data_IF_996750842284
#
_entry.id   IF_996750842284
#
_cell.length_a   1.000
_cell.length_b   1.000
_cell.length_c   1.000
_cell.angle_alpha   90.00
_cell.angle_beta   90.00
_cell.angle_gamma   90.00
#
_symmetry.space_group_name_H-M   'P 1'
#
loop_
_entity.id
_entity.type
_entity.pdbx_description
1 polymer ?
#
# COMPACT_ATOMS: atom_id res chain seq x y z
N UNK A 1 -25.96 -30.75 21.41
CA UNK A 1 -25.10 -29.61 22.34
C UNK A 1 -23.90 -29.41 22.40
N UNK A 2 -23.38 -29.31 21.00
CA UNK A 2 -21.84 -28.19 20.14
C UNK A 2 -22.45 -27.47 19.09
N UNK A 3 -23.81 -27.04 19.06
CA UNK A 3 -24.08 -26.19 17.76
C UNK A 3 -24.78 -24.87 18.79
N UNK A 4 -25.13 -25.07 20.15
CA UNK A 4 -26.10 -23.96 20.33
C UNK A 4 -25.36 -23.20 21.49
N UNK A 5 -23.88 -23.32 21.27
CA UNK A 5 -22.96 -22.65 22.45
C UNK A 5 -22.68 -21.20 21.23
N UNK A 6 -22.39 -22.01 19.79
CA UNK A 6 -21.88 -20.80 18.72
C UNK A 6 -22.91 -19.43 18.94
N UNK A 7 -23.97 -19.86 18.52
CA UNK A 7 -25.33 -18.71 18.36
C UNK A 7 -25.46 -18.24 19.23
N UNK A 8 -25.23 -18.06 20.73
CA UNK A 8 -25.57 -17.33 21.68
C UNK A 8 -24.08 -16.08 21.62
N UNK A 9 -23.24 -16.54 21.15
CA UNK A 9 -21.96 -15.66 21.38
C UNK A 9 -21.72 -14.52 20.41
N UNK A 10 -22.60 -14.74 19.17
CA UNK A 10 -22.68 -13.72 18.29
C UNK A 10 -23.88 -12.94 18.57
N UNK A 11 -24.86 -12.94 19.29
CA UNK A 11 -25.97 -12.26 19.56
C UNK A 11 -25.48 -11.51 20.86
N UNK A 12 -24.18 -11.80 21.49
CA UNK A 12 -24.21 -11.42 22.54
C UNK A 12 -22.84 -10.09 21.62
N UNK A 13 -22.19 -10.39 20.83
CA UNK A 13 -21.43 -9.34 20.49
C UNK A 13 -22.10 -8.62 19.43
N UNK A 14 -23.23 -8.20 19.08
CA UNK A 14 -24.39 -7.28 18.31
C UNK A 14 -24.81 -6.78 19.43
N UNK A 15 -25.03 -7.34 20.45
CA UNK A 15 -25.85 -6.50 21.72
C UNK A 15 -25.19 -5.46 22.38
N UNK A 16 -23.64 -5.97 22.14
CA UNK A 16 -23.06 -5.10 23.00
C UNK A 16 -22.31 -3.74 22.37
N UNK A 17 -22.15 -4.10 21.14
CA UNK A 17 -22.02 -2.64 19.48
C UNK A 17 -23.37 -2.01 19.35
N UNK A 18 -24.02 -2.21 19.86
CA UNK A 18 -26.01 -1.35 20.38
C UNK A 18 -25.65 -0.20 21.13
N UNK A 19 -24.81 -0.73 22.16
CA UNK A 19 -25.10 0.41 23.61
C UNK A 19 -23.94 1.35 23.36
N UNK A 20 -22.94 1.31 22.39
CA UNK A 20 -21.62 2.52 22.10
C UNK A 20 -21.93 3.64 21.08
N UNK A 21 -23.26 2.92 20.42
CA UNK A 21 -23.37 4.18 18.85
C UNK A 21 -24.35 5.21 19.71
N UNK A 22 -24.65 5.33 20.80
CA UNK A 22 -25.89 5.86 21.48
C UNK A 22 -25.06 7.44 22.10
N UNK A 23 -23.76 7.21 22.53
CA UNK A 23 -23.24 8.05 22.73
C UNK A 23 -22.95 9.40 21.73
N UNK A 24 -22.87 9.62 21.05
CA UNK A 24 -22.64 10.63 19.85
C UNK A 24 -23.25 11.32 18.75
N UNK A 25 -24.89 10.76 19.18
CA UNK A 25 -25.85 11.65 18.32
C UNK A 25 -27.03 11.81 20.05
N UNK A 26 -26.79 13.39 20.27
CA UNK A 26 -27.42 14.32 21.58
C UNK A 26 -29.05 14.30 20.67
N UNK A 27 -29.74 13.47 21.69
CA UNK A 27 -30.63 13.59 21.93
C UNK A 27 -31.44 12.99 23.34
N UNK A 28 -32.36 13.90 23.81
CA UNK A 28 -32.42 13.85 25.18
C UNK A 28 -33.82 13.06 25.37
N UNK A 29 -33.97 12.34 26.05
CA UNK A 29 -35.00 11.85 26.56
C UNK A 29 -36.25 11.24 26.02
N UNK A 30 -36.23 9.58 25.67
CA UNK A 30 -37.23 8.80 25.19
C UNK A 30 -37.99 7.91 25.71
N UNK A 31 -38.80 7.34 25.81
CA UNK A 31 -39.67 6.53 26.88
C UNK A 31 -39.40 4.98 26.42
N UNK A 32 -39.60 4.15 27.61
CA UNK A 32 -39.44 2.75 27.01
C UNK A 32 -40.43 2.02 26.33
N UNK A 33 -41.38 2.35 25.51
CA UNK A 33 -42.37 2.26 24.55
C UNK A 33 -41.63 1.99 23.21
N UNK A 34 -40.60 2.36 23.11
CA UNK A 34 -39.94 2.90 21.62
C UNK A 34 -39.10 1.47 21.29
N UNK A 35 -38.43 0.91 22.73
CA UNK A 35 -37.76 -0.13 22.36
C UNK A 35 -38.57 -2.01 21.63
N UNK A 36 -39.72 -1.63 22.14
CA UNK A 36 -40.27 -2.77 21.59
C UNK A 36 -40.85 -3.03 20.49
N UNK A 37 -41.08 -1.90 19.64
CA UNK A 37 -41.55 -1.73 18.35
C UNK A 37 -40.38 -1.90 17.24
N UNK A 38 -38.99 -1.90 18.28
CA UNK A 38 -38.19 -1.71 17.00
C UNK A 38 -37.60 -3.04 17.07
N UNK A 39 -37.94 -4.34 17.88
CA UNK A 39 -37.76 -5.50 18.33
C UNK A 39 -38.84 -6.44 17.20
N UNK A 40 -40.08 -5.73 17.18
CA UNK A 40 -40.95 -6.06 16.53
C UNK A 40 -40.61 -6.07 14.77
N UNK A 41 -39.88 -5.16 14.49
CA UNK A 41 -39.57 -4.70 12.71
C UNK A 41 -38.66 -5.51 12.59
N UNK A 42 -37.54 -5.74 13.90
CA UNK A 42 -36.54 -6.69 13.10
C UNK A 42 -36.52 -7.97 13.36
N UNK A 43 -38.21 -8.42 13.97
CA UNK A 43 -38.70 -10.12 13.85
C UNK A 43 -39.22 -10.10 12.21
N UNK A 44 -39.98 -9.29 12.32
CA UNK A 44 -40.73 -9.29 11.05
C UNK A 44 -39.35 -9.79 9.12
N UNK A 45 -38.50 -8.97 9.44
CA UNK A 45 -37.45 -8.87 8.27
C UNK A 45 -36.70 -10.44 8.45
N UNK A 46 -36.65 -10.70 9.35
CA UNK A 46 -36.10 -12.61 9.54
C UNK A 46 -37.69 -13.27 9.07
N UNK A 47 -38.26 -13.38 9.37
CA UNK A 47 -39.42 -14.15 9.07
C UNK A 47 -39.50 -14.53 7.45
N UNK A 48 -39.35 -13.20 6.58
CA UNK A 48 -39.62 -12.86 5.23
C UNK A 48 -38.57 -13.56 3.93
N UNK A 49 -37.32 -13.82 5.31
CA UNK A 49 -36.43 -14.61 4.51
C UNK A 49 -36.41 -15.91 4.22
N UNK A 50 -37.27 -16.79 5.32
CA UNK A 50 -37.44 -18.08 5.31
C UNK A 50 -38.47 -18.82 4.43
N UNK A 51 -39.20 -17.77 3.65
CA UNK A 51 -39.92 -18.38 2.92
C UNK A 51 -40.16 -18.78 1.50
N UNK A 52 -38.50 -18.55 1.09
CA UNK A 52 -38.70 -18.73 -0.56
C UNK A 52 -37.43 -19.68 -0.94
N UNK A 53 -37.43 -21.01 -0.89
CA UNK A 53 -36.67 -21.76 -1.44
C UNK A 53 -37.67 -23.20 -0.85
N UNK A 54 -38.75 -23.33 -1.92
CA UNK A 54 -39.45 -24.41 -2.65
C UNK A 54 -39.39 -25.06 -4.22
N UNK A 55 -38.10 -26.24 -4.20
CA UNK A 55 -37.95 -26.72 -5.43
C UNK A 55 -37.34 -28.10 -4.86
N UNK A 56 -37.63 -29.44 -5.67
CA UNK A 56 -37.52 -30.76 -5.01
C UNK A 56 -35.98 -31.25 -5.51
N UNK A 57 -35.51 -31.83 -3.76
CA UNK A 57 -34.25 -32.80 -4.19
C UNK A 57 -34.30 -33.93 -5.52
N UNK A 58 -33.55 -34.16 -6.56
CA UNK A 58 -33.35 -35.32 -6.88
C UNK A 58 -32.78 -35.95 -6.55
N UNK A 59 -32.25 -37.19 -5.75
CA UNK A 59 -31.17 -38.00 -5.54
C UNK A 59 -31.08 -38.73 -6.90
N UNK A 60 -29.90 -38.62 -7.19
CA UNK A 60 -29.00 -39.70 -8.10
C UNK A 60 -27.96 -39.88 -7.86
N UNK A 61 -27.72 -41.42 -7.31
CA UNK A 61 -26.83 -42.66 -7.10
C UNK A 61 -25.36 -42.30 -7.68
N UNK A 62 -24.20 -41.78 -6.82
CA UNK A 62 -23.14 -41.86 -7.68
C UNK A 62 -22.64 -43.89 -7.86
N UNK A 63 -22.79 -44.11 -8.46
CA UNK A 63 -21.55 -45.46 -8.81
C UNK A 63 -20.45 -45.21 -9.46
N UNK A 64 -19.35 -45.81 -9.37
CA UNK A 64 -18.11 -45.41 -9.48
C UNK A 64 -17.59 -46.16 -11.10
N UNK A 65 -16.68 -45.35 -11.61
CA UNK A 65 -16.03 -46.12 -13.23
C UNK A 65 -14.78 -45.42 -13.01
N UNK A 66 -13.89 -45.75 -12.42
CA UNK A 66 -12.24 -47.02 -12.85
C UNK A 66 -11.71 -45.72 -13.92
N UNK A 67 -10.48 -45.14 -13.58
CA UNK A 67 -8.85 -44.85 -14.00
C UNK A 67 -9.30 -45.25 -15.36
N UNK A 68 -8.51 -44.10 -15.73
CA UNK A 68 -7.81 -43.92 -17.14
C UNK A 68 -6.47 -42.68 -17.20
N UNK A 69 -5.47 -43.63 -17.03
CA UNK A 69 -4.16 -42.94 -17.63
C UNK A 69 -3.37 -41.78 -16.49
N UNK A 70 -2.50 -41.91 -15.51
CA UNK A 70 -1.54 -41.19 -15.03
C UNK A 70 -0.33 -41.31 -16.30
N UNK A 71 -0.45 -40.66 -16.93
CA UNK A 71 0.77 -40.38 -17.70
C UNK A 71 1.74 -39.30 -16.87
N UNK A 72 2.88 -40.55 -16.26
CA UNK A 72 4.19 -40.03 -15.83
C UNK A 72 5.24 -39.53 -16.54
N UNK A 73 5.16 -38.42 -16.84
CA UNK A 73 6.42 -37.42 -17.57
C UNK A 73 6.44 -36.40 -16.67
N UNK A 74 7.81 -36.23 -16.04
CA UNK A 74 7.93 -34.77 -15.02
C UNK A 74 8.33 -33.87 -16.46
N UNK A 75 7.45 -33.40 -16.03
CA UNK A 75 8.06 -31.84 -16.61
C UNK A 75 8.63 -31.24 -15.66
N UNK A 76 9.88 -31.01 -16.04
CA UNK A 76 11.54 -30.74 -15.92
C UNK A 76 11.21 -29.11 -16.30
N UNK A 77 10.08 -28.06 -15.48
CA UNK A 77 10.17 -27.02 -15.72
C UNK A 77 11.36 -26.45 -14.63
N UNK A 78 12.66 -26.27 -15.37
CA UNK A 78 13.45 -25.37 -14.71
C UNK A 78 13.14 -24.22 -14.48
N UNK A 79 13.00 -24.17 -13.47
CA UNK A 79 12.35 -22.29 -12.80
C UNK A 79 13.59 -21.43 -13.49
N UNK A 80 13.68 -20.62 -14.31
CA UNK A 80 15.08 -19.83 -14.60
C UNK A 80 15.08 -19.03 -12.72
N UNK A 81 16.52 -19.41 -12.66
CA UNK A 81 16.71 -18.79 -11.41
C UNK A 81 17.21 -17.44 -11.50
N UNK A 82 16.25 -16.70 -11.31
CA UNK A 82 16.55 -15.11 -11.28
C UNK A 82 16.95 -14.46 -10.62
N UNK A 83 18.25 -14.02 -10.57
CA UNK A 83 18.91 -13.09 -9.78
C UNK A 83 18.84 -11.79 -10.47
N UNK A 84 18.44 -10.76 -9.29
CA UNK A 84 18.14 -9.76 -9.71
C UNK A 84 19.20 -8.81 -10.77
N UNK A 85 18.73 -8.01 -11.42
CA UNK A 85 19.31 -6.99 -12.38
C UNK A 85 20.99 -6.52 -11.52
N UNK A 86 21.96 -6.35 -11.79
CA UNK A 86 22.84 -5.68 -11.17
C UNK A 86 22.95 -4.28 -10.87
N UNK A 87 22.18 -4.08 -9.47
CA UNK A 87 22.00 -2.29 -9.22
C UNK A 87 23.41 -1.70 -9.72
N UNK A 88 23.44 -0.28 -10.35
CA UNK A 88 24.42 0.36 -10.16
C UNK A 88 24.28 1.38 -9.67
N UNK A 89 24.59 1.88 -8.46
CA UNK A 89 24.27 2.69 -7.17
C UNK A 89 24.99 4.04 -8.07
N UNK A 90 24.28 5.09 -7.67
CA UNK A 90 24.88 6.44 -8.14
C UNK A 90 25.63 6.61 -7.09
N UNK A 91 26.89 6.96 -7.55
CA UNK A 91 27.89 7.89 -6.36
C UNK A 91 27.40 9.43 -6.43
N UNK A 92 27.37 9.91 -5.00
CA UNK A 92 27.34 11.48 -5.14
C UNK A 92 28.36 12.20 -5.43
N UNK A 93 28.22 13.23 -6.22
CA UNK A 93 29.26 13.90 -6.95
C UNK A 93 29.43 15.07 -5.38
N UNK A 94 28.94 15.25 -4.73
CA UNK A 94 28.81 16.35 -4.07
C UNK A 94 28.25 15.53 -2.54
N UNK A 95 28.31 16.70 -1.42
CA UNK A 95 27.63 16.64 -0.33
C UNK A 95 26.53 16.27 -0.03
N UNK A 96 25.78 15.35 0.23
CA UNK A 96 24.60 15.37 0.01
C UNK A 96 24.12 14.51 1.62
N UNK A 97 22.65 14.97 1.92
CA UNK A 97 22.07 14.61 3.01
C UNK A 97 20.60 14.05 2.85
N UNK A 98 20.58 12.76 3.54
CA UNK A 98 18.91 12.41 3.37
C UNK A 98 18.54 12.12 4.58
N UNK A 99 17.37 13.34 4.93
CA UNK A 99 16.60 13.82 6.02
C UNK A 99 15.46 12.45 6.06
N UNK A 100 15.32 11.59 7.17
CA UNK A 100 14.80 10.54 6.82
C UNK A 100 14.06 10.01 8.47
N UNK A 101 12.78 9.97 8.64
CA UNK A 101 11.58 9.96 10.11
C UNK A 101 11.37 8.18 10.08
N UNK A 102 11.15 7.72 10.97
CA UNK A 102 10.65 6.94 11.30
C UNK A 102 9.51 7.35 12.66
N UNK A 103 8.47 5.96 12.45
CA UNK A 103 7.56 5.59 13.34
C UNK A 103 6.43 6.65 13.18
N UNK A 104 6.23 7.49 12.40
CA UNK A 104 5.43 8.29 11.29
C UNK A 104 4.25 7.08 10.85
N UNK A 105 3.18 7.71 10.41
CA UNK A 105 2.69 8.85 10.59
C UNK A 105 2.04 9.40 11.60
N UNK A 106 2.27 10.52 12.07
CA UNK A 106 1.22 11.29 13.54
C UNK A 106 0.80 12.98 13.13
N UNK A 107 0.62 13.14 14.04
CA UNK A 107 0.52 15.07 13.98
C UNK A 107 1.56 15.89 13.96
N UNK A 108 2.90 15.22 14.26
CA UNK A 108 4.16 16.05 14.38
C UNK A 108 4.33 15.61 12.90
N UNK A 109 4.42 14.50 12.08
CA UNK A 109 4.44 14.11 10.28
C UNK A 109 4.03 15.98 9.67
N UNK A 110 2.86 15.98 10.06
CA UNK A 110 2.43 17.30 9.48
C UNK A 110 2.78 18.41 9.73
N UNK A 111 4.06 18.56 11.00
CA UNK A 111 4.94 19.62 11.12
C UNK A 111 6.10 19.45 10.80
N UNK A 112 6.38 18.45 10.41
CA UNK A 112 7.71 18.04 9.50
C UNK A 112 7.51 18.82 7.92
N UNK A 113 6.37 17.95 7.63
CA UNK A 113 6.15 18.37 6.20
C UNK A 113 6.19 20.00 5.92
N UNK A 114 5.65 21.02 6.99
CA UNK A 114 5.31 22.39 7.06
C UNK A 114 6.95 22.93 6.90
N UNK A 115 7.45 22.42 8.02
CA UNK A 115 9.19 22.67 7.98
C UNK A 115 9.88 21.94 6.58
N UNK A 116 9.50 21.26 6.42
CA UNK A 116 10.41 21.03 5.06
C UNK A 116 9.98 22.11 3.61
N UNK A 117 8.93 21.70 3.60
CA UNK A 117 8.10 22.82 2.42
C UNK A 117 8.44 24.02 2.78
N UNK A 118 8.29 25.05 3.52
CA UNK A 118 9.29 26.20 4.25
C UNK A 118 10.42 26.08 3.40
N UNK A 119 11.30 25.07 3.67
CA UNK A 119 12.97 25.43 3.71
C UNK A 119 13.25 24.94 2.12
N UNK A 120 12.05 24.02 1.18
CA UNK A 120 12.28 23.93 0.22
C UNK A 120 12.71 22.58 -0.20
N UNK A 121 12.77 21.81 0.72
CA UNK A 121 13.96 20.12 1.01
C UNK A 121 12.75 19.32 0.69
N UNK A 122 13.23 17.83 0.29
CA UNK A 122 12.19 17.06 0.35
C UNK A 122 12.96 16.13 1.57
N UNK A 123 12.49 14.70 1.83
CA UNK A 123 12.84 13.80 2.90
C UNK A 123 12.33 12.41 2.57
N UNK A 124 12.66 11.31 3.49
CA UNK A 124 12.30 9.88 3.28
C UNK A 124 11.26 9.19 4.90
N UNK A 125 10.09 9.07 4.30
CA UNK A 125 9.17 8.77 5.61
C UNK A 125 9.21 6.97 6.04
N UNK A 126 9.94 6.56 6.67
CA UNK A 126 9.93 5.12 6.85
C UNK A 126 8.78 4.97 7.63
N UNK A 127 7.75 5.02 7.25
CA UNK A 127 6.30 4.56 7.87
C UNK A 127 5.71 3.22 8.80
N UNK A 128 5.05 3.14 9.75
CA UNK A 128 4.39 2.18 10.37
C UNK A 128 2.69 1.77 9.60
N UNK A 129 2.53 0.23 9.18
CA UNK A 129 1.56 0.67 8.32
C UNK A 129 0.31 0.49 8.88
N UNK A 130 0.04 0.29 10.45
CA UNK A 130 -0.53 0.78 11.30
C UNK A 130 -1.20 2.45 11.43
N UNK A 131 0.08 2.89 11.74
CA UNK A 131 -0.56 4.38 11.44
C UNK A 131 -0.76 5.38 9.98
N UNK A 132 -0.46 4.74 8.85
CA UNK A 132 -0.64 4.80 7.93
C UNK A 132 -1.98 4.32 7.31
N UNK A 133 -2.53 3.41 8.22
CA UNK A 133 -4.12 2.68 7.82
C UNK A 133 -4.79 3.64 8.37
N UNK A 134 -4.48 4.15 9.47
CA UNK A 134 -5.53 5.13 10.61
C UNK A 134 -5.17 6.62 10.15
N UNK A 135 -4.71 7.03 9.17
CA UNK A 135 -4.33 8.29 8.79
C UNK A 135 -4.25 8.40 7.37
N UNK A 136 -4.82 8.06 6.59
CA UNK A 136 -4.35 7.77 5.36
C UNK A 136 -3.94 9.19 4.29
N UNK A 137 -4.40 10.40 4.91
CA UNK A 137 -4.59 11.80 4.30
C UNK A 137 -3.31 12.45 4.14
N UNK A 138 -2.27 11.47 5.97
CA UNK A 138 -0.76 12.36 5.59
C UNK A 138 -0.13 11.17 4.94
N UNK A 139 -0.34 10.53 4.63
CA UNK A 139 0.31 9.45 3.52
C UNK A 139 0.51 10.04 2.33
N UNK A 140 -1.15 10.81 1.83
CA UNK A 140 -1.09 11.10 0.66
C UNK A 140 -0.76 12.41 0.83
N UNK A 141 -0.06 13.18 1.80
CA UNK A 141 0.54 14.54 1.44
C UNK A 141 1.65 14.28 1.67
N UNK A 142 2.56 12.96 2.31
CA UNK A 142 3.88 12.78 1.93
C UNK A 142 4.01 12.67 0.50
N UNK A 143 3.00 11.89 -0.02
CA UNK A 143 3.25 11.47 -1.35
C UNK A 143 3.23 12.71 -1.92
N UNK A 144 2.04 13.24 -2.10
CA UNK A 144 1.99 14.41 -3.16
C UNK A 144 2.47 15.67 -3.14
N UNK A 145 3.60 15.73 -1.57
CA UNK A 145 5.02 17.11 -1.64
C UNK A 145 5.74 16.45 -2.40
N UNK A 146 6.14 15.12 -2.78
CA UNK A 146 7.14 14.56 -3.53
C UNK A 146 8.29 14.13 -2.58
N UNK A 147 7.71 13.58 -1.29
CA UNK A 147 9.00 12.99 -0.21
C UNK A 147 8.85 11.17 -0.97
N UNK A 148 9.60 10.47 -0.21
CA UNK A 148 9.79 9.53 -0.70
C UNK A 148 9.07 8.42 0.74
N UNK A 149 8.53 7.21 0.76
CA UNK A 149 7.55 6.74 1.38
C UNK A 149 8.23 5.20 1.37
N UNK A 150 9.42 4.95 2.80
CA UNK A 150 9.69 3.65 3.06
C UNK A 150 8.74 3.22 3.81
N UNK A 151 8.79 1.61 4.46
CA UNK A 151 8.17 0.79 5.35
C UNK A 151 9.16 0.60 6.21
N UNK A 152 8.60 0.51 7.73
CA UNK A 152 8.87 0.42 8.62
C UNK A 152 8.26 -0.45 9.77
N UNK A 153 7.68 -1.33 8.77
CA UNK A 153 6.67 -2.73 9.47
C UNK A 153 5.58 -2.55 10.00
N UNK A 154 4.82 -3.23 10.19
CA UNK A 154 3.02 -2.50 10.50
C UNK A 154 2.99 -2.02 11.90
N UNK A 155 3.69 -2.62 12.98
CA UNK A 155 2.98 -2.24 14.33
C UNK A 155 4.48 -1.90 15.18
N UNK A 156 5.65 -1.72 14.84
CA UNK A 156 7.29 -1.73 15.54
C UNK A 156 7.16 -2.61 16.70
N UNK A 157 6.52 -4.03 16.94
CA UNK A 157 6.41 -5.19 17.66
C UNK A 157 7.51 -5.97 17.84
N UNK A 158 8.97 -5.69 18.58
CA UNK A 158 10.10 -6.75 18.08
C UNK A 158 10.08 -7.92 18.32
N UNK A 159 9.16 -8.53 19.34
CA UNK A 159 8.96 -10.11 19.81
C UNK A 159 8.25 -10.65 18.52
N UNK A 160 7.27 -9.95 17.41
CA UNK A 160 7.04 -10.26 16.35
C UNK A 160 7.91 -10.42 14.89
N UNK A 161 8.65 -9.57 15.22
CA UNK A 161 9.47 -9.14 14.07
C UNK A 161 10.72 -9.97 13.96
N UNK A 162 11.04 -10.37 14.90
CA UNK A 162 13.08 -10.97 14.97
C UNK A 162 12.82 -12.27 15.64
N UNK A 163 11.78 -12.89 15.38
CA UNK A 163 11.83 -14.50 15.52
C UNK A 163 11.79 -15.44 14.37
N UNK A 164 11.48 -15.07 13.49
CA UNK A 164 11.11 -15.76 12.47
C UNK A 164 11.31 -14.98 11.48
N UNK A 165 11.84 -15.13 10.07
CA UNK A 165 11.94 -14.12 8.41
C UNK A 165 10.11 -13.78 8.38
N UNK A 166 9.79 -14.98 8.02
CA UNK A 166 7.96 -14.89 8.12
C UNK A 166 7.44 -14.12 8.67
N UNK A 167 7.86 -13.62 10.32
CA UNK A 167 7.06 -12.56 10.95
C UNK A 167 7.30 -11.19 10.66
N UNK A 168 8.65 -10.57 10.46
CA UNK A 168 9.20 -9.62 9.50
C UNK A 168 8.45 -9.34 8.16
N UNK A 169 8.43 -10.65 7.48
CA UNK A 169 7.85 -10.31 5.85
C UNK A 169 6.51 -10.45 5.86
N UNK A 170 5.80 -10.74 6.63
CA UNK A 170 4.30 -10.75 6.61
C UNK A 170 4.01 -8.96 7.34
N UNK A 171 4.53 -8.39 7.94
CA UNK A 171 4.31 -7.10 8.64
C UNK A 171 4.83 -6.06 6.95
N UNK A 172 6.01 -6.52 6.56
CA UNK A 172 6.24 -5.66 5.18
C UNK A 172 5.24 -5.65 4.13
N UNK A 173 4.56 -7.24 4.01
CA UNK A 173 3.87 -7.22 2.95
C UNK A 173 2.43 -6.07 3.57
N UNK A 174 2.03 -6.57 4.61
CA UNK A 174 0.91 -6.05 4.92
C UNK A 174 0.82 -3.70 4.91
N UNK A 175 2.12 -3.64 5.46
CA UNK A 175 2.32 -2.39 5.00
C UNK A 175 2.61 -1.98 3.94
N UNK A 176 3.09 -2.37 2.97
CA UNK A 176 3.29 -2.03 1.31
C UNK A 176 1.78 -2.52 0.98
N UNK A 177 0.54 -3.31 1.31
CA UNK A 177 -0.53 -2.93 0.57
C UNK A 177 -0.88 -1.84 0.90
N UNK A 178 -1.11 -1.12 2.29
CA UNK A 178 -1.46 -0.35 2.58
C UNK A 178 -1.41 0.83 2.16
N UNK A 179 0.07 1.07 1.71
CA UNK A 179 0.53 2.31 1.22
C UNK A 179 0.12 2.41 -0.42
N UNK A 180 0.46 1.19 -0.83
CA UNK A 180 -0.20 1.20 -2.37
C UNK A 180 -1.75 1.63 -2.62
N UNK A 181 -2.29 1.01 -1.69
CA UNK A 181 -3.20 0.99 -1.15
C UNK A 181 -4.15 2.52 -1.71
N UNK A 182 -2.82 3.55 -0.73
CA UNK A 182 -3.40 5.01 -0.32
C UNK A 182 -2.89 5.66 -1.52
N UNK A 183 -1.39 5.24 -2.08
CA UNK A 183 -0.98 6.13 -3.26
C UNK A 183 -0.33 5.77 -4.55
N UNK A 184 -1.23 4.30 -5.06
CA UNK A 184 -0.70 3.82 -5.89
C UNK A 184 0.38 3.22 -6.15
N UNK A 185 1.68 3.60 -5.00
CA UNK A 185 2.51 3.51 -5.42
C UNK A 185 3.29 1.85 -4.24
N UNK A 186 4.29 1.36 -4.69
CA UNK A 186 4.46 0.06 -3.58
C UNK A 186 5.81 0.40 -2.98
N UNK A 187 6.43 0.71 -1.81
CA UNK A 187 7.34 1.29 -1.10
C UNK A 187 8.64 0.07 -1.21
N UNK A 188 9.50 -0.01 -2.10
CA UNK A 188 10.72 -0.84 -2.25
C UNK A 188 11.96 -0.25 -0.74
N UNK A 189 11.86 0.68 -0.24
CA UNK A 189 12.59 1.03 0.94
C UNK A 189 12.23 0.15 1.71
N UNK A 190 12.84 -0.18 3.06
CA UNK A 190 12.97 -0.82 3.88
C UNK A 190 13.76 -0.31 5.17
N UNK A 191 13.44 0.31 6.45
CA UNK A 191 13.99 0.19 7.35
C UNK A 191 13.29 -0.77 8.81
N UNK A 192 14.48 -1.21 8.78
CA UNK A 192 14.31 -1.87 10.51
C UNK A 192 13.86 -1.53 11.55
N UNK A 193 13.15 -1.53 12.57
CA UNK A 193 12.96 -1.00 13.39
C UNK A 193 14.02 -1.30 14.88
N UNK A 194 14.81 -0.31 15.13
CA UNK A 194 15.75 -0.75 16.07
C UNK A 194 16.69 -0.97 15.00
N UNK A 195 16.75 -0.63 13.79
CA UNK A 195 18.28 -1.22 13.39
C UNK A 195 18.15 -2.43 12.64
N UNK A 196 19.31 -2.72 11.87
CA UNK A 196 19.92 -4.43 11.63
C UNK A 196 20.22 -4.66 12.42
N UNK A 197 21.15 -4.29 12.90
CA UNK A 197 22.20 -4.41 14.35
C UNK A 197 21.92 -5.68 15.40
N UNK A 198 22.47 -6.43 15.21
CA UNK A 198 21.80 -7.94 16.22
C UNK A 198 20.05 -8.10 15.68
N UNK A 199 19.67 -7.94 15.05
CA UNK A 199 18.45 -7.94 14.52
C UNK A 199 18.30 -8.91 13.07
N UNK A 200 19.05 -8.47 12.16
CA UNK A 200 19.60 -9.66 10.88
C UNK A 200 20.63 -9.90 10.47
N UNK A 201 20.56 -11.23 10.97
CA UNK A 201 21.24 -12.13 10.11
C UNK A 201 21.58 -11.79 8.33
N UNK A 202 22.76 -12.34 7.79
CA UNK A 202 23.24 -12.36 6.58
C UNK A 202 21.69 -12.73 5.39
N UNK A 203 21.15 -13.91 5.73
CA UNK A 203 20.07 -14.62 5.01
C UNK A 203 18.89 -13.55 4.84
N UNK A 204 18.34 -12.72 6.09
CA UNK A 204 17.46 -11.40 6.04
C UNK A 204 17.73 -10.57 4.99
N UNK A 205 19.35 -10.11 4.64
CA UNK A 205 19.64 -9.33 4.14
C UNK A 205 19.20 -9.54 2.22
N UNK A 206 19.57 -11.28 2.32
CA UNK A 206 19.58 -11.89 1.08
C UNK A 206 18.56 -12.21 0.83
N UNK A 207 17.39 -12.22 1.58
CA UNK A 207 16.11 -12.32 1.20
C UNK A 207 15.46 -11.30 1.02
N UNK A 208 15.62 -10.06 1.70
CA UNK A 208 14.74 -8.84 1.85
C UNK A 208 15.07 -8.46 -0.32
N UNK A 209 16.64 -8.45 -0.65
CA UNK A 209 17.10 -8.28 -2.13
C UNK A 209 16.72 -8.55 -3.06
N UNK A 210 16.44 -10.46 -2.34
CA UNK A 210 15.56 -11.51 -3.33
C UNK A 210 14.10 -10.85 -3.51
N UNK A 211 13.54 -10.44 -2.65
CA UNK A 211 12.46 -9.68 -2.61
C UNK A 211 12.27 -8.37 -3.02
N UNK A 212 12.89 -7.72 -3.62
CA UNK A 212 13.30 -6.34 -4.24
C UNK A 212 13.03 -5.49 -3.10
N UNK A 213 13.68 -5.61 -2.11
CA UNK A 213 13.87 -4.52 -1.55
C UNK A 213 15.01 -3.83 -1.27
N UNK A 214 15.02 -2.31 -0.88
CA UNK A 214 16.71 -2.29 -0.65
C UNK A 214 16.29 -1.71 1.14
N UNK A 215 17.38 -2.44 1.79
CA UNK A 215 16.97 -1.94 2.89
C UNK A 215 17.81 -1.04 3.88
N UNK A 216 17.33 0.24 4.35
CA UNK A 216 18.47 1.22 4.79
C UNK A 216 18.40 1.60 6.42
N UNK A 217 19.83 1.04 7.07
CA UNK A 217 19.91 1.79 8.31
C UNK A 217 20.30 3.40 8.18
N UNK A 218 20.95 3.65 8.87
CA UNK A 218 21.65 5.39 8.95
C UNK A 218 23.32 5.47 9.30
N UNK A 219 24.06 6.50 9.02
CA UNK A 219 25.21 6.60 9.21
C UNK A 219 25.37 7.74 10.22
N UNK A 220 24.06 8.56 10.50
CA UNK A 220 23.97 9.82 11.22
C UNK A 220 22.66 9.54 12.45
N UNK A 221 23.25 9.32 13.75
CA UNK A 221 22.08 9.13 14.62
C UNK A 221 21.79 10.36 15.32
N UNK A 222 20.53 10.80 15.36
CA UNK A 222 20.22 12.27 16.29
C UNK A 222 20.10 12.18 17.61
N UNK A 223 20.06 10.67 17.89
CA UNK A 223 20.03 10.60 19.26
C UNK A 223 18.49 11.08 20.09
N UNK A 224 17.15 11.43 19.24
CA UNK A 224 15.96 11.75 19.73
C UNK A 224 15.22 10.76 20.09
N UNK A 225 15.59 9.42 19.69
CA UNK A 225 14.65 8.11 20.42
C UNK A 225 15.00 7.50 21.77
N UNK A 226 16.57 8.08 22.48
CA UNK A 226 17.42 7.71 23.17
C UNK A 226 16.59 7.52 25.03
N UNK A 227 15.49 9.10 25.00
CA UNK A 227 14.86 8.84 26.44
C UNK A 227 13.78 9.79 25.66
N UNK A 228 12.57 9.63 26.11
CA UNK A 228 11.55 10.77 26.24
C UNK A 228 12.17 11.97 26.72
N UNK A 229 11.74 12.67 25.89
CA UNK A 229 12.33 14.75 26.31
C UNK A 229 13.72 15.05 25.59
N UNK A 230 14.00 14.31 24.94
CA UNK A 230 16.09 14.33 24.85
C UNK A 230 16.09 16.04 24.73
N UNK A 231 16.99 16.84 25.27
CA UNK A 231 16.74 18.11 25.07
C UNK A 231 17.21 18.11 23.33
N UNK A 232 16.82 19.57 22.48
CA UNK A 232 16.56 19.42 21.56
C UNK A 232 18.22 20.07 20.84
N UNK A 233 18.98 20.73 21.61
CA UNK A 233 20.58 20.66 22.02
C UNK A 233 21.65 19.56 21.14
N UNK A 234 21.02 18.34 22.43
CA UNK A 234 21.66 17.18 21.92
C UNK A 234 21.42 16.41 21.08
N UNK A 235 19.69 16.62 20.22
CA UNK A 235 19.50 16.14 18.97
C UNK A 235 20.10 16.69 18.03
N UNK A 236 20.15 18.04 18.01
CA UNK A 236 21.10 18.85 16.92
C UNK A 236 22.24 18.36 16.65
N UNK A 237 22.88 18.13 18.48
CA UNK A 237 24.27 17.55 18.09
C UNK A 237 24.55 16.30 17.87
N UNK A 238 23.59 15.28 17.98
CA UNK A 238 23.59 13.57 17.55
C UNK A 238 24.14 13.81 15.54
N UNK A 239 21.98 14.44 15.39
CA UNK A 239 21.85 14.70 13.89
C UNK A 239 23.42 15.41 13.16
N UNK A 240 24.04 16.25 13.49
CA UNK A 240 25.06 16.86 12.88
C UNK A 240 26.21 16.37 12.97
N UNK A 241 26.67 15.23 13.68
CA UNK A 241 27.69 14.45 13.93
C UNK A 241 28.37 14.02 12.32
N UNK A 242 29.54 14.23 12.14
CA UNK A 242 30.40 14.17 10.72
C UNK A 242 30.48 12.69 10.48
N UNK A 243 30.18 12.49 8.59
CA UNK A 243 30.37 11.16 8.57
C UNK A 243 31.82 10.65 7.77
N UNK A 244 31.89 9.52 7.77
CA UNK A 244 33.30 9.37 6.51
C UNK A 244 32.32 9.31 5.22
N UNK A 245 32.62 10.09 4.51
CA UNK A 245 32.27 10.27 2.78
C UNK A 245 31.26 11.28 2.54
N UNK A 246 30.98 11.35 1.74
CA UNK A 246 30.05 12.58 1.47
C UNK A 246 28.39 12.45 1.84
N UNK A 247 28.23 11.18 2.04
CA UNK A 247 26.51 11.09 2.13
C UNK A 247 26.11 10.73 3.48
N UNK A 248 25.19 11.56 4.14
CA UNK A 248 24.56 11.63 5.48
C UNK A 248 23.31 11.01 5.70
N UNK A 249 23.26 9.94 6.18
CA UNK A 249 21.56 9.82 6.29
C UNK A 249 21.15 9.76 7.95
N UNK A 250 20.18 10.63 7.70
CA UNK A 250 20.02 11.30 9.49
C UNK A 250 18.94 10.50 10.14
N UNK A 251 18.72 9.83 10.88
CA UNK A 251 18.08 9.35 11.63
C UNK A 251 17.49 10.25 12.59
N UNK A 252 16.11 10.54 12.26
CA UNK A 252 14.48 11.21 13.36
C UNK A 252 13.51 10.52 12.95
N UNK A 253 12.99 10.81 13.95
CA UNK A 253 11.74 10.06 14.30
C UNK A 253 10.39 11.47 14.26
N UNK A 254 9.16 11.17 13.74
CA UNK A 254 7.93 11.90 13.24
C UNK A 254 6.81 11.24 14.53
N UNK A 255 7.33 9.52 14.35
CA UNK A 255 5.91 8.69 15.79
C UNK A 255 5.39 9.85 16.58
N UNK A 256 4.36 9.33 17.65
CA UNK A 256 4.32 9.75 18.72
C UNK A 256 5.27 9.96 20.08
N UNK A 257 5.52 11.12 20.40
CA UNK A 257 6.26 11.37 21.45
C UNK A 257 7.82 12.19 21.03
N UNK A 258 7.98 12.35 19.95
CA UNK A 258 9.15 12.93 19.51
C UNK A 258 9.04 14.19 18.97
N UNK A 259 8.26 15.20 19.92
CA UNK A 259 8.00 16.78 19.55
C UNK A 259 9.55 17.05 19.95
N UNK A 260 10.25 17.16 20.17
CA UNK A 260 11.96 18.07 20.62
C UNK A 260 12.69 17.35 19.08
N UNK A 261 12.10 16.31 18.51
CA UNK A 261 13.27 16.33 17.13
C UNK A 261 12.08 16.82 16.20
N UNK A 262 11.00 17.14 16.18
CA UNK A 262 10.46 18.29 15.46
C UNK A 262 10.93 19.87 15.44
N UNK A 263 11.21 20.12 17.22
CA UNK A 263 11.57 21.41 17.09
C UNK A 263 13.20 21.91 16.68
N UNK A 264 13.96 20.38 16.95
CA UNK A 264 15.99 20.38 16.54
C UNK A 264 15.80 20.36 14.76
N UNK A 265 14.83 20.32 14.03
CA UNK A 265 14.81 20.25 12.67
C UNK A 265 15.01 21.11 11.83
N UNK A 266 14.60 22.51 12.28
CA UNK A 266 14.91 23.82 11.50
C UNK A 266 17.00 24.00 11.91
N UNK A 267 17.52 23.66 12.84
CA UNK A 267 18.90 23.85 13.29
C UNK A 267 18.87 22.88 12.53
N UNK A 268 18.87 21.53 11.93
CA UNK A 268 19.43 20.42 11.54
C UNK A 268 19.73 21.04 10.31
N UNK A 269 18.54 21.51 9.74
CA UNK A 269 18.42 22.03 8.53
C UNK A 269 19.38 23.17 8.30
N UNK A 270 19.50 23.93 8.82
CA UNK A 270 20.60 25.40 9.02
C UNK A 270 21.87 24.75 8.58
N UNK A 271 22.40 24.05 9.97
CA UNK A 271 23.60 22.95 9.94
C UNK A 271 23.95 22.50 8.35
N UNK A 272 22.91 21.63 8.12
CA UNK A 272 23.35 21.22 6.72
C UNK A 272 23.74 21.78 5.48
N UNK A 273 22.73 23.16 5.58
CA UNK A 273 22.85 24.27 4.41
C UNK A 273 24.03 24.70 4.55
N UNK A 274 24.71 25.27 5.93
CA UNK A 274 25.69 26.36 5.64
C UNK A 274 27.11 25.09 5.70
N UNK A 275 27.01 24.23 6.00
CA UNK A 275 28.58 23.32 5.55
C UNK A 275 28.25 22.49 3.50
N UNK A 276 27.58 23.46 3.13
CA UNK A 276 27.39 23.23 1.71
C UNK A 276 26.49 21.77 1.16
N UNK A 277 25.56 20.95 1.92
CA UNK A 277 25.02 19.75 1.27
C UNK A 277 23.96 19.75 0.71
N UNK A 278 23.79 19.32 0.04
CA UNK A 278 22.15 18.97 -0.99
C UNK A 278 21.73 17.78 -0.62
N UNK A 279 20.24 18.38 -0.05
CA UNK A 279 19.10 17.67 0.67
C UNK A 279 18.56 16.81 -0.74
N UNK A 280 18.47 15.41 -0.33
CA UNK A 280 17.94 14.65 -1.13
C UNK A 280 16.92 13.63 -0.32
N UNK A 281 16.72 13.00 -1.23
CA UNK A 281 15.40 11.97 -0.80
C UNK A 281 16.36 10.19 -1.27
N UNK A 282 16.06 9.69 -0.27
CA UNK A 282 16.65 8.08 -0.75
C UNK A 282 15.76 7.43 -1.53
N UNK A 283 16.61 6.44 -2.68
CA UNK A 283 16.10 5.75 -3.52
C UNK A 283 16.58 4.45 -3.74
N UNK A 284 16.20 3.31 -4.30
CA UNK A 284 16.93 2.25 -4.81
C UNK A 284 18.27 2.47 -5.65
N UNK A 285 17.93 3.80 -5.77
CA UNK A 285 19.85 4.11 -6.35
C UNK A 285 20.88 4.65 -5.60
N UNK A 286 20.62 5.18 -4.64
CA UNK A 286 21.65 5.11 -3.26
C UNK A 286 22.29 3.60 -2.41
N UNK A 287 23.15 3.95 -2.75
CA UNK A 287 24.07 2.69 -2.18
C UNK A 287 23.19 2.59 -0.47
N UNK A 288 22.87 1.20 0.15
CA UNK A 288 22.54 1.54 1.25
C UNK A 288 23.43 1.40 2.25
N UNK A 289 23.21 2.36 3.60
CA UNK A 289 23.91 2.02 4.47
C UNK A 289 23.01 1.01 5.31
N UNK A 290 23.57 -0.25 5.67
CA UNK A 290 23.44 -0.84 6.36
C UNK A 290 24.50 -1.68 7.33
N UNK A 291 24.30 -1.50 8.26
CA UNK A 291 24.76 -2.25 9.98
C UNK A 291 25.71 -3.79 9.68
N UNK A 292 26.55 -4.32 9.92
CA UNK A 292 27.10 -4.99 9.89
C UNK A 292 26.39 -6.39 10.74
N UNK A 293 26.04 -7.40 10.21
CA UNK A 293 25.68 -8.28 10.57
C UNK A 293 26.57 -9.19 11.90
N UNK A 294 26.58 -9.13 13.15
CA UNK A 294 26.83 -9.28 14.01
C UNK A 294 26.84 -11.17 13.86
N UNK A 295 27.77 -11.66 14.27
CA UNK A 295 28.03 -13.14 14.51
C UNK A 295 27.06 -13.87 15.43
N UNK A 296 26.96 -12.75 16.91
CA UNK A 296 25.79 -13.10 17.81
C UNK A 296 24.77 -12.87 17.32
N UNK A 297 24.22 -12.42 16.09
CA UNK A 297 22.50 -12.55 16.07
C UNK A 297 22.23 -13.40 16.01
N UNK A 298 20.83 -13.46 16.95
CA UNK A 298 20.45 -15.11 16.94
C UNK A 298 19.92 -15.69 15.51
N UNK A 299 20.38 -16.64 15.11
CA UNK A 299 19.88 -17.38 13.50
C UNK A 299 18.17 -17.59 13.22
N UNK A 300 17.81 -16.40 12.39
CA UNK A 300 16.11 -16.88 12.66
C UNK A 300 15.84 -18.30 11.89
N UNK A 301 15.16 -18.76 12.24
CA UNK A 301 15.04 -20.08 11.46
C UNK A 301 14.29 -19.23 10.13
N UNK A 302 15.21 -20.21 9.21
CA UNK A 302 15.04 -19.33 7.93
C UNK A 302 13.50 -20.16 7.22
N UNK A 303 13.08 -19.17 6.21
CA UNK A 303 11.90 -20.70 5.64
C UNK A 303 12.20 -21.52 4.78
N UNK A 304 11.40 -22.17 4.30
CA UNK A 304 11.35 -23.20 3.51
C UNK A 304 11.51 -22.89 1.76
N UNK A 305 12.62 -23.65 1.44
CA UNK A 305 12.46 -22.83 -0.39
C UNK A 305 11.41 -22.72 -0.97
N UNK A 306 10.59 -23.79 -1.06
CA UNK A 306 9.09 -23.32 -1.73
C UNK A 306 8.42 -22.51 -0.85
N UNK A 307 8.68 -21.98 0.32
CA UNK A 307 8.10 -20.62 0.78
C UNK A 307 8.52 -19.47 -0.01
N UNK A 308 10.04 -19.82 0.12
CA UNK A 308 10.57 -18.08 -0.50
C UNK A 308 10.30 -17.70 -1.91
N UNK A 309 10.09 -19.26 -3.05
CA UNK A 309 9.88 -18.97 -3.92
C UNK A 309 8.23 -18.23 -4.02
N UNK A 310 7.27 -18.81 -3.42
CA UNK A 310 6.54 -18.46 -3.55
C UNK A 310 5.73 -16.91 -2.75
N UNK A 311 6.63 -17.08 -2.37
CA UNK A 311 6.50 -15.06 -1.47
C UNK A 311 7.43 -14.67 -1.57
N UNK A 312 8.76 -14.61 -1.60
CA UNK A 312 9.94 -13.90 -1.89
C UNK A 312 10.74 -13.40 -3.63
N UNK A 313 10.72 -14.34 -3.98
CA UNK A 313 10.84 -14.27 -5.34
C UNK A 313 9.47 -13.92 -5.88
N UNK A 314 8.79 -14.75 -6.03
CA UNK A 314 7.28 -13.78 -7.11
C UNK A 314 7.09 -12.37 -6.25
N UNK A 315 7.55 -11.61 -5.07
CA UNK A 315 7.68 -10.11 -4.77
C UNK A 315 8.23 -9.32 -5.91
N UNK A 316 9.18 -9.82 -6.14
CA UNK A 316 10.36 -9.07 -6.73
C UNK A 316 10.23 -8.75 -8.34
N UNK A 317 9.09 -9.44 -8.42
CA UNK A 317 8.11 -9.65 -10.16
C UNK A 317 7.37 -7.89 -9.86
N UNK A 318 6.66 -7.60 -8.76
CA UNK A 318 6.05 -6.27 -8.59
C UNK A 318 6.88 -5.49 -8.71
N UNK A 319 8.59 -5.30 -8.15
CA UNK A 319 9.40 -4.20 -8.36
C UNK A 319 10.00 -4.07 -9.96
N UNK A 320 10.30 -5.66 -10.41
CA UNK A 320 10.36 -5.23 -11.93
C UNK A 320 10.57 -4.41 -12.85
N UNK A 321 11.25 -3.21 -13.62
CA UNK A 321 10.74 -2.38 -14.70
C UNK A 321 9.95 -3.05 -15.34
N UNK A 322 8.71 -3.51 -14.87
CA UNK A 322 7.47 -4.14 -15.89
C UNK A 322 7.19 -3.22 -17.18
N UNK A 323 6.39 -3.43 -18.05
CA UNK A 323 6.05 -3.23 -18.88
C UNK A 323 5.15 -1.78 -18.87
N UNK A 324 5.65 -0.43 -19.29
CA UNK A 324 4.96 0.66 -19.13
C UNK A 324 3.52 1.08 -19.66
N UNK A 325 2.04 0.49 -19.23
CA UNK A 325 1.20 0.97 -20.20
C UNK A 325 1.15 2.22 -20.88
N UNK A 326 1.38 2.64 -22.01
CA UNK A 326 1.44 3.68 -23.02
C UNK A 326 -0.11 3.72 -23.24
N UNK A 327 -0.89 4.50 -23.33
CA UNK A 327 -1.95 4.71 -23.83
C UNK A 327 -2.24 6.33 -24.80
N UNK A 328 -2.75 5.86 -25.95
CA UNK A 328 -2.85 6.87 -26.73
C UNK A 328 -4.18 7.41 -26.65
N UNK A 329 -5.07 8.86 -26.73
CA UNK A 329 -6.02 9.10 -26.52
C UNK A 329 -6.11 10.46 -27.37
N UNK A 330 -6.72 10.34 -28.54
CA UNK A 330 -7.11 11.80 -29.54
C UNK A 330 -6.51 12.46 -29.56
N UNK A 331 -5.04 12.13 -29.38
CA UNK A 331 -3.78 12.91 -29.61
C UNK A 331 -3.36 13.79 -28.01
N UNK A 332 -4.15 13.16 -27.02
CA UNK A 332 -3.08 13.01 -25.49
C UNK A 332 -2.30 11.26 -25.91
N UNK A 333 -1.28 11.59 -25.12
CA UNK A 333 -0.53 10.30 -24.15
C UNK A 333 -0.88 10.12 -22.85
N UNK A 334 -0.76 9.41 -22.63
CA UNK A 334 -0.34 8.69 -21.10
C UNK A 334 -0.14 7.58 -20.81
N UNK A 335 1.00 7.32 -19.81
CA UNK A 335 1.58 5.91 -19.21
C UNK A 335 1.18 6.12 -17.67
N UNK A 336 0.97 4.29 -17.85
CA UNK A 336 1.04 3.61 -16.27
C UNK A 336 2.23 2.82 -16.67
N UNK A 337 3.30 3.27 -14.93
CA UNK A 337 3.82 2.01 -14.71
C UNK A 337 3.74 0.85 -14.32
N UNK A 338 4.66 -0.31 -14.37
CA UNK A 338 4.34 -1.66 -13.92
C UNK A 338 3.81 -1.20 -12.66
N UNK A 339 2.92 -2.01 -12.02
CA UNK A 339 2.55 -1.43 -10.71
C UNK A 339 1.18 -0.71 -10.37
N UNK A 340 0.98 0.27 -11.52
CA UNK A 340 -0.11 1.29 -11.30
C UNK A 340 -1.36 1.01 -12.48
N UNK A 341 -1.44 -0.10 -13.15
CA UNK A 341 -2.09 -0.94 -13.93
C UNK A 341 -2.25 -2.64 -13.25
N UNK A 342 -3.32 -3.30 -13.69
CA UNK A 342 -3.28 -4.67 -13.94
C UNK A 342 -3.55 -5.53 -14.85
N UNK A 343 -3.36 -6.73 -14.97
CA UNK A 343 -3.54 -7.36 -16.20
C UNK A 343 -4.46 -8.61 -15.53
N UNK A 344 -5.62 -8.39 -15.53
CA UNK A 344 -6.34 -9.89 -15.12
C UNK A 344 -7.45 -10.55 -16.07
N UNK A 345 -7.18 -11.22 -16.04
CA UNK A 345 -8.09 -12.20 -17.06
C UNK A 345 -7.59 -12.04 -18.64
N UNK A 346 -6.49 -11.13 -18.86
CA UNK A 346 -6.00 -11.16 -20.41
C UNK A 346 -6.41 -9.42 -20.71
N UNK A 347 -7.36 -8.57 -19.50
CA UNK A 347 -7.62 -7.40 -19.29
C UNK A 347 -7.02 -6.54 -19.02
N UNK A 348 -6.73 -5.14 -19.34
CA UNK A 348 -6.20 -4.10 -18.46
C UNK A 348 -6.83 -4.03 -17.97
N UNK A 349 -6.88 -3.72 -16.70
CA UNK A 349 -7.62 -2.62 -15.91
C UNK A 349 -6.88 -1.42 -15.24
N UNK A 350 -7.11 -0.14 -14.97
CA UNK A 350 -6.66 1.18 -14.59
C UNK A 350 -6.97 1.56 -13.34
N UNK A 351 -6.36 2.57 -12.95
CA UNK A 351 -7.37 3.70 -11.65
C UNK A 351 -8.23 4.21 -12.69
N UNK A 352 -9.51 4.54 -12.13
CA UNK A 352 -10.41 5.04 -12.91
C UNK A 352 -9.74 6.66 -13.07
N UNK A 353 -9.65 7.13 -11.74
CA UNK A 353 -9.35 8.80 -11.42
C UNK A 353 -7.88 9.12 -12.21
N UNK A 354 -7.34 8.14 -11.50
CA UNK A 354 -5.85 8.60 -12.47
C UNK A 354 -5.76 8.61 -14.15
N UNK A 355 -6.09 7.26 -14.62
CA UNK A 355 -6.91 7.37 -16.05
C UNK A 355 -7.61 8.46 -16.64
N UNK A 356 -8.59 9.21 -15.52
CA UNK A 356 -9.18 10.22 -16.46
C UNK A 356 -8.65 11.52 -16.15
N UNK A 357 -7.44 11.97 -15.05
CA UNK A 357 -7.09 12.78 -14.91
C UNK A 357 -6.13 12.96 -15.64
N UNK A 358 -5.19 12.25 -15.60
CA UNK A 358 -3.54 12.00 -16.79
C UNK A 358 -3.92 12.44 -18.03
N UNK A 359 -5.67 12.25 -18.57
CA UNK A 359 -5.72 12.06 -19.85
C UNK A 359 -6.96 13.53 -20.01
N UNK A 360 -6.83 14.67 -19.18
CA UNK A 360 -7.46 15.92 -18.88
C UNK A 360 -8.90 15.80 -18.64
N UNK A 361 -9.62 14.81 -18.23
CA UNK A 361 -10.75 14.55 -17.97
C UNK A 361 -11.07 14.59 -16.17
N UNK A 362 -12.55 15.20 -16.40
CA UNK A 362 -13.04 15.20 -14.85
C UNK A 362 -13.74 14.21 -14.11
N UNK A 363 -13.28 13.90 -13.24
CA UNK A 363 -13.74 12.51 -12.00
C UNK A 363 -14.49 13.07 -10.68
N UNK A 364 -15.88 12.27 -10.22
CA UNK A 364 -16.27 12.62 -9.54
C UNK A 364 -16.68 11.73 -8.38
N UNK A 365 -16.87 11.67 -7.48
CA UNK A 365 -17.62 10.39 -6.49
C UNK A 365 -18.69 10.94 -6.00
N UNK A 366 -19.95 10.10 -6.65
CA UNK A 366 -21.79 10.45 -6.14
C UNK A 366 -21.85 10.02 -5.01
N UNK A 367 -21.92 10.33 -3.98
CA UNK A 367 -22.28 10.05 -2.43
C UNK A 367 -23.47 9.17 -2.61
N UNK A 368 -24.28 9.67 -3.15
CA UNK A 368 -26.27 9.26 -2.99
C UNK A 368 -26.32 7.88 -4.00
N UNK A 369 -25.58 7.66 -4.92
CA UNK A 369 -25.28 7.06 -6.15
C UNK A 369 -24.33 5.76 -5.84
N UNK A 370 -23.29 6.20 -4.99
CA UNK A 370 -22.22 4.99 -4.55
C UNK A 370 -21.48 4.71 -6.03
N UNK A 371 -21.05 5.77 -6.98
CA UNK A 371 -20.44 6.01 -7.97
C UNK A 371 -19.34 6.77 -8.44
N UNK A 372 -18.73 6.50 -9.54
CA UNK A 372 -17.86 7.63 -9.78
C UNK A 372 -18.22 8.35 -11.20
N UNK A 373 -18.91 9.60 -11.45
CA UNK A 373 -18.77 10.38 -12.56
C UNK A 373 -17.74 10.62 -13.10
N UNK A 374 -17.75 10.64 -14.85
CA UNK A 374 -16.84 10.84 -15.46
C UNK A 374 -17.05 11.29 -16.76
N UNK A 375 -15.94 12.72 -16.95
CA UNK A 375 -15.89 13.15 -17.90
C UNK A 375 -15.20 13.37 -18.48
N UNK A 376 -15.00 12.56 -20.02
CA UNK A 376 -13.73 12.33 -20.42
C UNK A 376 -14.09 12.50 -22.08
N UNK A 377 -12.75 12.75 -23.17
CA UNK A 377 -12.81 13.07 -24.80
C UNK A 377 -14.62 13.33 -24.86
N UNK A 378 -15.29 14.41 -24.50
CA UNK A 378 -16.10 15.24 -24.10
C UNK A 378 -17.63 14.03 -24.04
N UNK A 379 -17.37 13.01 -23.51
CA UNK A 379 -18.24 12.12 -23.22
C UNK A 379 -18.79 12.27 -21.48
N UNK A 380 -19.78 12.20 -21.25
CA UNK A 380 -20.13 11.60 -19.46
C UNK A 380 -20.66 10.28 -19.60
N UNK A 381 -20.11 9.84 -18.49
CA UNK A 381 -20.57 8.68 -17.68
C UNK A 381 -20.19 7.97 -16.57
N UNK A 382 -21.17 6.96 -16.28
CA UNK A 382 -20.91 6.86 -14.73
C UNK A 382 -20.46 5.44 -14.29
N UNK A 383 -19.13 5.05 -13.52
CA UNK A 383 -19.21 4.03 -13.25
C UNK A 383 -19.87 3.41 -11.74
N UNK A 384 -20.69 2.41 -11.21
CA UNK A 384 -20.99 1.97 -10.29
C UNK A 384 -20.04 0.32 -9.97
N UNK A 385 -19.36 0.76 -9.07
CA UNK A 385 -18.38 -0.19 -8.84
C UNK A 385 -18.48 -0.85 -7.94
N UNK A 386 -19.81 -1.15 -7.17
CA UNK A 386 -20.27 -1.86 -6.21
C UNK A 386 -21.40 -2.71 -6.85
N UNK A 387 -22.39 -2.68 -7.81
CA UNK A 387 -22.56 -3.24 -9.00
C UNK A 387 -22.19 -4.16 -10.01
N UNK A 388 -20.91 -3.53 -10.38
CA UNK A 388 -20.22 -3.68 -11.64
C UNK A 388 -20.67 -3.28 -12.97
N UNK A 389 -21.52 -2.50 -12.92
CA UNK A 389 -21.81 -1.42 -13.77
C UNK A 389 -21.79 -0.08 -14.57
N UNK A 390 -21.55 -0.36 -15.49
CA UNK A 390 -21.01 1.17 -16.52
C UNK A 390 -22.37 1.75 -16.82
N UNK A 391 -22.84 3.46 -16.93
CA UNK A 391 -23.73 4.01 -17.09
C UNK A 391 -23.06 4.75 -18.01
N UNK A 392 -24.30 5.01 -19.42
CA UNK A 392 -23.87 6.24 -20.26
C UNK A 392 -24.55 7.18 -20.09
N UNK A 393 -24.09 8.95 -20.29
CA UNK A 393 -25.40 9.70 -19.52
C UNK A 393 -26.09 9.84 -21.46
N UNK A 394 -25.98 8.81 -22.63
CA UNK A 394 -26.86 9.07 -23.36
C UNK A 394 -28.44 8.35 -22.78
N UNK A 395 -29.73 9.21 -22.85
CA UNK A 395 -30.84 8.84 -22.81
C UNK A 395 -31.21 7.41 -24.03
N UNK A 396 -31.62 6.57 -22.79
CA UNK A 396 -31.99 4.98 -23.22
C UNK A 396 -30.76 4.20 -23.23
N UNK A 397 -30.12 4.35 -23.09
CA UNK A 397 -28.80 3.46 -23.43
C UNK A 397 -28.56 2.55 -21.55
N UNK A 398 -29.09 1.17 -21.79
CA UNK A 398 -28.67 0.09 -21.06
C UNK A 398 -27.51 0.32 -20.01
N UNK A 399 -27.53 -0.24 -18.38
CA UNK A 399 -26.50 -0.14 -17.75
C UNK A 399 -25.86 -1.65 -18.42
N UNK A 400 -24.34 -1.36 -18.23
CA UNK A 400 -23.62 -2.12 -18.78
C UNK A 400 -22.87 -3.02 -18.14
N UNK A 401 -22.75 -4.32 -18.21
CA UNK A 401 -22.21 -4.92 -16.78
C UNK A 401 -21.07 -5.34 -16.91
N UNK A 402 -19.96 -4.43 -16.20
CA UNK A 402 -18.07 -4.05 -16.72
C UNK A 402 -17.37 -4.87 -15.44
N UNK A 403 -16.15 -5.10 -15.48
CA UNK A 403 -15.28 -5.29 -14.23
C UNK A 403 -14.98 -4.30 -13.47
N UNK A 404 -15.89 -3.38 -13.54
CA UNK A 404 -15.80 -1.75 -12.43
C UNK A 404 -15.86 -2.63 -11.08
N UNK A 405 -15.10 -2.12 -10.45
CA UNK A 405 -15.06 -2.32 -8.94
C UNK A 405 -14.15 -1.44 -7.79
N UNK A 406 -14.20 -1.60 -6.73
CA UNK A 406 -13.34 -1.02 -6.14
C UNK A 406 -12.14 -2.05 -5.33
N UNK A 407 -11.08 -1.31 -5.16
CA UNK A 407 -9.75 -1.85 -4.65
C UNK A 407 -9.39 -0.77 -3.36
N UNK A 408 -9.14 -0.79 -2.42
CA UNK A 408 -8.80 -0.27 -1.55
C UNK A 408 -9.58 1.09 -1.36
N UNK A 409 -10.96 1.23 -1.60
CA UNK A 409 -11.40 2.42 -2.40
C UNK A 409 -11.36 3.55 -3.49
N UNK A 410 -10.39 3.05 -3.96
CA UNK A 410 -10.00 3.25 -5.90
C UNK A 410 -11.17 3.01 -7.01
N UNK A 411 -11.99 3.00 -7.50
CA UNK A 411 -12.40 2.31 -8.66
C UNK A 411 -11.45 2.32 -9.76
N UNK A 412 -11.24 0.66 -10.10
CA UNK A 412 -10.51 0.02 -10.95
C UNK A 412 -11.74 -0.12 -12.01
N UNK A 413 -11.02 0.15 -13.24
CA UNK A 413 -11.79 -0.57 -14.60
C UNK A 413 -11.24 -0.85 -15.83
N UNK A 414 -11.33 -1.60 -16.38
CA UNK A 414 -11.01 -2.37 -17.99
C UNK A 414 -11.26 -0.83 -18.80
N UNK A 415 -9.40 -0.98 -18.66
CA UNK A 415 -9.07 0.19 -19.63
C UNK A 415 -9.82 0.37 -21.13
N UNK A 416 -10.62 -0.82 -21.43
CA UNK A 416 -11.07 -0.85 -22.74
C UNK A 416 -12.80 -0.45 -22.77
N UNK A 417 -13.19 -0.16 -22.01
CA UNK A 417 -14.43 -0.45 -21.07
C UNK A 417 -14.41 1.69 -21.57
N UNK A 418 -13.80 2.05 -20.77
CA UNK A 418 -13.70 3.42 -19.97
C UNK A 418 -13.10 4.41 -21.60
N UNK A 419 -12.37 3.71 -22.22
CA UNK A 419 -11.43 4.44 -23.67
C UNK A 419 -12.89 4.41 -24.07
N UNK A 420 -13.80 3.34 -24.41
CA UNK A 420 -15.23 2.97 -25.32
C UNK A 420 -16.05 4.32 -25.05
N UNK A 421 -16.09 3.98 -23.62
CA UNK A 421 -17.51 5.51 -22.99
C UNK A 421 -16.96 6.54 -23.51
N UNK A 422 -15.83 6.69 -23.50
CA UNK A 422 -15.21 8.02 -23.53
C UNK A 422 -15.10 8.53 -25.26
N UNK A 423 -15.72 7.47 -25.95
CA UNK A 423 -15.25 8.23 -27.79
C UNK A 423 -14.31 7.66 -28.43
N UNK A 424 -13.50 7.31 -27.90
CA UNK A 424 -12.26 7.13 -28.03
C UNK A 424 -11.91 5.09 -28.15
N UNK A 425 -12.71 4.06 -28.80
CA UNK A 425 -12.33 2.84 -28.52
C UNK A 425 -11.34 2.78 -29.41
N UNK A 426 -10.47 1.38 -28.88
CA UNK A 426 -9.19 0.92 -28.57
C UNK A 426 -9.26 0.06 -30.30
N UNK A 427 -8.34 0.53 -30.67
CA UNK A 427 -8.33 0.38 -32.30
C UNK A 427 -7.24 -0.94 -32.12
N UNK A 428 -5.95 -0.69 -31.54
CA UNK A 428 -4.79 -1.83 -31.80
C UNK A 428 -4.15 -1.20 -30.12
N UNK A 429 -3.93 -3.04 -30.01
CA UNK A 429 -2.84 -3.10 -28.84
C UNK A 429 -1.77 -4.24 -29.16
N UNK A 430 -0.61 -3.07 -28.77
CA UNK A 430 0.82 -3.93 -29.17
C UNK A 430 1.13 -4.20 -27.76
N UNK A 431 2.59 -4.63 -27.52
CA UNK A 431 3.25 -5.18 -26.48
C UNK A 431 4.68 -5.84 -26.62
N UNK A 432 6.05 -5.46 -26.32
CA UNK A 432 7.07 -5.75 -26.20
C UNK A 432 7.57 -6.60 -24.78
N UNK A 433 9.16 -6.51 -24.85
CA UNK A 433 9.66 -6.73 -22.95
C UNK A 433 9.57 -5.18 -21.78
N UNK A 434 9.69 -4.07 -22.68
CA UNK A 434 9.54 -2.79 -21.98
C UNK A 434 8.04 -2.13 -22.01
N UNK A 435 6.61 -2.65 -22.95
CA UNK A 435 6.12 -1.78 -23.01
C UNK A 435 4.78 -2.65 -23.42
N UNK A 436 3.47 -2.13 -22.85
CA UNK A 436 2.08 -2.13 -23.36
C UNK A 436 1.71 -0.86 -24.01
N UNK A 437 1.26 -0.81 -25.47
CA UNK A 437 0.55 0.41 -26.00
C UNK A 437 -0.31 0.07 -26.66
N UNK A 438 -1.23 1.16 -25.92
CA UNK A 438 -2.87 1.01 -26.48
C UNK A 438 -2.78 2.07 -27.47
N UNK A 439 -3.71 1.86 -28.58
CA UNK A 439 -4.22 2.89 -29.57
C UNK A 439 -5.73 3.05 -29.49
N UNK A 440 -6.26 4.05 -29.98
CA UNK A 440 -7.58 4.62 -29.97
C UNK A 440 -7.68 5.04 -31.54
N UNK A 441 -9.34 5.20 -31.21
CA UNK A 441 -9.33 6.00 -32.70
C UNK A 441 -9.22 7.68 -32.25
#
# INVERSE_FOLDING_TARGET
MKNMVRVASIALFFGVLAVWLTAWLGFESGHPADLNRYAEQAATVVASVTKTVDTPVIEQKAQPLLAAAASKEPVNQSVPTFAPAPITYKKASDKTVYLTFDDGPSDLTLKVLDILNKEGIKGTFFVLGQEAQARPEIINRIYEEGHVIGNHTYNHRYEQLYGQFQGFWNQIKQTEEIIRLITGERPQLVRAPGGTAGHFDQAYFDLMKQGGYHVFDWNVDSGDSRYRGVPVKDIVRGATTKVNGNEAIVLLHDGKGHAESVTALPEIIAYYKKHGYVFDVLSPEVQPVQFRSQQSARKASQPSKQWINDHVLANASLFESGRTLAIEFGGLETAFAAGEYKLEDGRLLVPLRALTERLGGEVSWNQDRKSVQVSLGGNRWEADPLRGLLLSAQPGQAPLASDVHLIGGTAWIPLRDALRLSGHPVTRVTYDTSEYRVQTL
#
